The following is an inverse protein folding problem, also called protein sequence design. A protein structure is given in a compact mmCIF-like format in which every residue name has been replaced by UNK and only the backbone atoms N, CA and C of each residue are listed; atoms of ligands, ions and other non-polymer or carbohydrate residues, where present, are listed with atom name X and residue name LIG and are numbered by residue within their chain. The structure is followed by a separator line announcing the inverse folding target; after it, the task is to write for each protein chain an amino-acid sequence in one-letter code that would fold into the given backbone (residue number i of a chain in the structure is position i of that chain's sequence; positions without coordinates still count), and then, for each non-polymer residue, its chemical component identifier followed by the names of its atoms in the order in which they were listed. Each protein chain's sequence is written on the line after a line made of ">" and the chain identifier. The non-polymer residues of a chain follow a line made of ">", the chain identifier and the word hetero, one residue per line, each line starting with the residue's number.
data_IF_764457729173
#
_entry.id   IF_764457729173
#
_cell.length_a   1.000
_cell.length_b   1.000
_cell.length_c   1.000
_cell.angle_alpha   90.00
_cell.angle_beta   90.00
_cell.angle_gamma   90.00
#
_symmetry.space_group_name_H-M   'P 1'
#
loop_
_entity.id
_entity.type
_entity.pdbx_description
1 polymer ?
#
# COMPACT_ATOMS: atom_id res chain seq x y z
N UNK A 1 -10.93 15.51 -5.03
CA UNK A 1 -10.03 14.70 -3.97
C UNK A 1 -9.43 13.78 -5.64
N UNK A 2 -7.77 13.64 -5.25
CA UNK A 2 -7.30 12.79 -6.02
C UNK A 2 -7.48 11.42 -5.48
N UNK A 3 -7.91 10.49 -6.23
CA UNK A 3 -8.40 9.43 -6.18
C UNK A 3 -6.81 8.22 -6.79
N UNK A 4 -6.33 7.90 -5.35
CA UNK A 4 -5.71 6.91 -5.99
C UNK A 4 -5.95 5.73 -6.66
N UNK A 5 -4.96 5.88 -8.24
CA UNK A 5 -5.23 4.77 -8.87
C UNK A 5 -4.64 3.45 -9.00
N UNK A 6 -4.51 2.70 -8.39
CA UNK A 6 -4.20 1.76 -7.84
C UNK A 6 -4.86 0.09 -7.85
N UNK A 7 -5.92 -0.13 -9.53
CA UNK A 7 -6.26 -0.88 -10.17
C UNK A 7 -5.35 -1.87 -10.46
N UNK A 8 -3.64 -1.72 -11.14
CA UNK A 8 -2.82 -2.57 -11.50
C UNK A 8 -2.14 -2.70 -10.29
N UNK A 9 -2.12 -2.38 -9.03
CA UNK A 9 -1.64 -2.48 -8.00
C UNK A 9 -2.38 -3.59 -7.17
N UNK A 10 -1.70 -4.22 -5.55
CA UNK A 10 -2.19 -4.98 -4.90
C UNK A 10 -2.04 -6.62 -4.96
N UNK A 11 -2.21 -6.99 -4.29
CA UNK A 11 -2.07 -8.95 -4.06
C UNK A 11 -3.56 -9.43 -4.53
N UNK A 12 -3.81 -10.19 -5.79
CA UNK A 12 -4.91 -10.80 -5.82
C UNK A 12 -5.08 -11.96 -4.92
N UNK A 13 -6.53 -11.67 -4.98
CA UNK A 13 -7.60 -12.63 -3.61
C UNK A 13 -8.92 -12.78 -4.74
N UNK A 14 -9.55 -13.70 -5.29
CA UNK A 14 -10.20 -14.64 -5.41
C UNK A 14 -10.55 -13.91 -6.78
N UNK A 15 -9.44 -13.70 -7.48
CA UNK A 15 -9.81 -12.23 -8.72
C UNK A 15 -9.86 -11.45 -8.74
N UNK A 16 -9.59 -10.17 -7.34
CA UNK A 16 -9.15 -9.22 -7.09
C UNK A 16 -8.41 -9.20 -6.60
N UNK A 17 -7.97 -7.56 -6.88
CA UNK A 17 -7.10 -6.81 -6.50
C UNK A 17 -6.75 -6.38 -4.80
N UNK A 18 -6.69 -6.68 -3.98
CA UNK A 18 -6.42 -6.20 -3.00
C UNK A 18 -5.40 -5.12 -2.55
N UNK A 19 -5.45 -3.95 -2.68
CA UNK A 19 -4.49 -2.84 -2.59
C UNK A 19 -4.57 -2.44 -1.23
N UNK A 20 -5.43 -2.00 -0.29
CA UNK A 20 -5.20 -1.76 0.91
C UNK A 20 -6.21 -2.39 2.22
N UNK A 21 -5.85 -2.22 3.25
CA UNK A 21 -6.61 -2.64 4.50
C UNK A 21 -6.58 -1.34 5.09
N UNK A 22 -7.99 -0.91 6.12
CA UNK A 22 -7.95 0.01 6.82
C UNK A 22 -8.34 0.00 8.18
N UNK A 23 -8.44 0.25 9.37
CA UNK A 23 -8.70 0.15 10.06
C UNK A 23 -8.83 1.36 11.49
N UNK A 24 -9.93 1.91 11.56
CA UNK A 24 -9.35 3.29 12.47
C UNK A 24 -8.71 4.27 11.49
N UNK A 25 -7.52 4.42 12.16
CA UNK A 25 -6.38 5.23 12.14
C UNK A 25 -5.43 4.76 11.00
N UNK A 26 -5.56 3.09 10.99
CA UNK A 26 -4.23 2.44 10.56
C UNK A 26 -4.76 1.80 9.26
N UNK A 27 -3.79 2.20 8.40
CA UNK A 27 -3.60 1.78 6.49
C UNK A 27 -2.46 0.57 6.30
N UNK A 28 -2.89 -0.31 6.09
CA UNK A 28 -1.97 -1.21 5.37
C UNK A 28 -2.05 -1.33 4.05
N UNK A 29 -1.03 -0.82 3.31
CA UNK A 29 -0.99 -1.09 1.53
C UNK A 29 -0.22 -2.73 1.44
N UNK A 30 -0.81 -3.18 0.55
CA UNK A 30 -0.67 -4.42 0.26
C UNK A 30 -0.24 -4.56 -1.38
N UNK A 31 1.14 -4.83 -2.30
CA UNK A 31 1.95 -4.67 -3.45
C UNK A 31 2.19 -6.05 -3.42
N UNK A 32 2.87 -6.47 -4.26
CA UNK A 32 3.20 -7.47 -4.97
C UNK A 32 4.86 -7.37 -4.61
N UNK A 33 5.41 -6.41 -4.37
CA UNK A 33 6.62 -6.07 -4.31
C UNK A 33 7.54 -4.94 -4.19
N UNK A 34 8.36 -4.50 -3.88
CA UNK A 34 9.20 -3.40 -3.12
C UNK A 34 8.79 -2.43 -4.17
N UNK A 35 8.90 -2.37 -5.54
CA UNK A 35 8.70 -1.09 -6.19
C UNK A 35 7.76 -0.81 -6.11
N UNK A 36 6.63 -1.44 -6.04
CA UNK A 36 5.27 -1.52 -6.40
C UNK A 36 4.87 -0.90 -4.87
N UNK A 37 5.35 -1.72 -3.88
CA UNK A 37 5.12 -0.69 -2.15
C UNK A 37 5.85 0.70 -2.59
N UNK A 38 6.55 1.29 -3.00
CA UNK A 38 7.69 2.57 -2.95
C UNK A 38 6.57 3.43 -3.70
N UNK A 39 6.12 2.99 -5.10
CA UNK A 39 4.84 4.07 -5.48
C UNK A 39 4.08 4.28 -4.95
N UNK A 40 3.06 2.68 -4.23
CA UNK A 40 1.85 3.06 -3.63
C UNK A 40 1.95 4.16 -2.28
N UNK A 41 3.55 4.15 -1.64
CA UNK A 41 4.01 4.80 -0.18
C UNK A 41 3.64 6.61 -1.18
N UNK A 42 4.37 6.35 -1.76
CA UNK A 42 4.65 7.79 -2.43
C UNK A 42 3.34 8.74 -2.80
N UNK A 43 2.42 7.88 -3.20
CA UNK A 43 1.08 8.03 -3.63
C UNK A 43 0.45 8.59 -2.61
N UNK A 44 0.44 7.68 -1.57
CA UNK A 44 -0.39 7.91 -0.61
C UNK A 44 0.63 9.37 0.81
N UNK A 45 1.41 9.54 0.10
CA UNK A 45 1.89 10.39 0.99
C UNK A 45 1.77 11.71 0.81
N UNK A 46 1.68 12.60 -0.88
CA UNK A 46 1.41 13.26 -1.49
C UNK A 46 0.16 13.54 -1.04
N UNK A 47 -0.67 12.34 -1.41
CA UNK A 47 -2.26 12.82 -1.14
C UNK A 47 -2.83 12.83 0.39
N UNK A 48 -1.94 12.44 1.21
CA UNK A 48 -1.79 13.14 2.86
C UNK A 48 -1.56 14.79 2.94
N UNK A 49 -0.23 14.84 2.30
CA UNK A 49 0.22 16.36 2.95
C UNK A 49 -0.99 17.02 1.66
N UNK A 50 -1.81 16.57 0.62
CA UNK A 50 -2.78 17.56 0.22
C UNK A 50 -4.11 17.98 0.96
N UNK A 51 -4.32 17.14 1.94
CA UNK A 51 -5.27 17.14 2.92
C UNK A 51 -5.07 17.50 4.11
N UNK A 52 -3.80 18.00 4.38
CA UNK A 52 -3.26 18.50 5.56
C UNK A 52 -2.49 17.69 6.83
N UNK A 53 -2.44 15.71 6.16
CA UNK A 53 -2.22 14.86 7.35
C UNK A 53 -0.53 14.30 6.72
N UNK A 54 -0.33 13.62 7.84
CA UNK A 54 1.10 12.94 7.39
C UNK A 54 1.56 11.95 7.71
N UNK A 55 2.07 11.61 6.78
CA UNK A 55 2.27 9.53 7.56
C UNK A 55 3.55 9.76 8.89
N UNK A 56 3.07 8.76 9.96
CA UNK A 56 4.00 8.75 11.09
C UNK A 56 4.72 7.71 10.64
N UNK A 57 6.24 7.96 10.21
CA UNK A 57 7.37 7.68 9.83
C UNK A 57 8.12 6.45 10.96
N UNK A 58 7.97 6.43 12.38
CA UNK A 58 7.86 6.02 13.49
C UNK A 58 7.39 4.27 13.46
N UNK A 59 5.97 4.73 13.26
CA UNK A 59 5.19 3.42 13.54
C UNK A 59 5.19 2.80 11.91
N UNK A 60 5.21 3.31 10.58
CA UNK A 60 5.57 2.81 9.56
C UNK A 60 6.05 1.61 9.14
N UNK A 61 5.75 0.60 9.03
CA UNK A 61 6.85 -0.65 9.36
C UNK A 61 6.54 -1.48 7.55
N UNK A 62 7.46 -1.67 7.21
CA UNK A 62 7.92 -2.51 6.09
C UNK A 62 7.73 -4.38 6.40
N UNK A 63 6.53 -4.44 6.04
CA UNK A 63 6.21 -6.38 6.25
C UNK A 63 6.08 -7.24 4.83
N UNK A 64 7.00 -8.06 4.95
CA UNK A 64 7.01 -8.96 3.84
C UNK A 64 6.66 -10.16 4.42
N UNK A 65 6.16 -11.43 3.49
CA UNK A 65 5.62 -12.73 4.02
C UNK A 65 7.10 -13.16 3.27
N UNK A 66 7.93 -13.77 3.87
CA UNK A 66 8.87 -14.43 3.45
C UNK A 66 8.62 -15.98 2.77
N UNK A 67 7.32 -16.60 3.12
CA UNK A 67 7.64 -17.47 2.61
C UNK A 67 6.14 -17.26 1.21
N UNK A 68 6.63 -16.29 0.92
CA UNK A 68 4.95 -16.12 -0.15
C UNK A 68 5.94 -16.70 -1.17
N UNK A 69 5.50 -17.81 -2.19
CA UNK A 69 6.17 -18.69 -2.40
C UNK A 69 6.90 -18.58 -3.64
N UNK A 70 8.11 -18.57 -3.84
CA UNK A 70 9.04 -18.19 -4.69
C UNK A 70 8.56 -19.32 -5.92
N UNK A 71 7.22 -19.40 -6.28
CA UNK A 71 7.37 -19.93 -7.71
C UNK A 71 8.23 -19.11 -8.71
N UNK A 72 8.82 -19.36 -9.39
CA UNK A 72 9.96 -19.76 -10.56
C UNK A 72 9.02 -19.53 -11.99
#
# INVERSE_FOLDING_TARGET
>A
MKSLDWKDYGIQADGKNITNLRFADDVVLCAKGHEETERMLNNLSETNELIGLELNMEKTKYIKNVCAYQER
#
